data_IF_453249050950
#
_entry.id   IF_453249050950
#
_cell.length_a   1.000
_cell.length_b   1.000
_cell.length_c   1.000
_cell.angle_alpha   90.00
_cell.angle_beta   90.00
_cell.angle_gamma   90.00
#
_symmetry.space_group_name_H-M   'P 1'
#
loop_
_entity.id
_entity.type
_entity.pdbx_description
1 polymer ?
#
# COMPACT_ATOMS: atom_id res chain seq x y z
N UNK A 1 4.30 -7.47 21.66
CA UNK A 1 3.73 -5.91 22.60
C UNK A 1 5.18 -5.58 23.29
N UNK A 2 5.20 -4.26 23.11
CA UNK A 2 6.56 -3.92 23.94
C UNK A 2 5.90 -3.92 25.59
N UNK A 3 7.07 -4.45 26.36
CA UNK A 3 7.01 -4.82 27.75
C UNK A 3 6.64 -3.64 28.58
N UNK A 4 5.46 -2.53 28.32
CA UNK A 4 5.37 -1.41 28.93
C UNK A 4 5.81 -1.60 30.89
N UNK A 5 6.35 -0.76 31.26
CA UNK A 5 7.08 -1.10 32.64
C UNK A 5 6.67 -0.07 33.29
N UNK A 6 7.02 0.73 32.78
CA UNK A 6 6.14 2.44 33.55
C UNK A 6 5.42 3.16 32.88
N UNK A 7 4.65 4.47 33.18
CA UNK A 7 4.15 5.55 32.15
C UNK A 7 4.70 7.07 32.86
N UNK A 8 5.15 7.71 32.31
CA UNK A 8 5.13 7.50 30.53
C UNK A 8 6.25 6.87 29.83
N UNK A 9 6.39 6.50 29.21
CA UNK A 9 6.68 5.26 28.24
C UNK A 9 7.12 5.78 26.92
N UNK A 10 7.94 5.88 26.15
CA UNK A 10 8.00 5.96 24.70
C UNK A 10 9.09 4.57 23.93
N UNK A 11 8.77 4.79 22.53
CA UNK A 11 9.87 3.59 21.80
C UNK A 11 10.13 4.41 20.44
N UNK A 12 11.55 4.24 20.50
CA UNK A 12 12.26 5.44 19.26
C UNK A 12 12.58 4.50 18.40
N UNK A 13 11.88 4.30 17.32
CA UNK A 13 11.91 3.56 15.82
C UNK A 13 11.39 2.15 16.39
N UNK A 14 10.70 1.90 17.66
CA UNK A 14 10.33 0.79 17.59
C UNK A 14 12.02 -0.40 18.60
N UNK A 15 12.65 -0.35 18.38
CA UNK A 15 13.84 -0.55 19.06
C UNK A 15 14.89 -0.25 20.31
N UNK A 16 14.28 1.68 20.88
CA UNK A 16 15.11 1.76 22.03
C UNK A 16 13.77 2.67 22.97
N UNK A 17 13.77 2.05 24.07
CA UNK A 17 12.98 2.13 24.77
C UNK A 17 12.95 3.36 26.00
N UNK A 18 12.50 4.42 26.36
CA UNK A 18 12.39 5.02 27.43
C UNK A 18 11.34 5.84 28.49
N UNK A 19 11.76 5.25 29.77
CA UNK A 19 11.00 5.11 31.01
C UNK A 19 10.88 6.61 31.66
N UNK A 20 9.70 7.09 31.80
CA UNK A 20 9.75 8.17 32.97
C UNK A 20 9.61 9.37 32.79
N UNK A 21 9.48 10.09 33.48
CA UNK A 21 8.98 11.73 32.89
C UNK A 21 9.85 12.43 33.86
N UNK A 22 9.23 13.87 33.95
CA UNK A 22 10.49 14.82 34.96
C UNK A 22 8.68 15.30 36.06
N UNK A 23 8.88 15.06 36.66
CA UNK A 23 8.08 15.85 38.02
C UNK A 23 7.74 17.43 37.52
N UNK A 24 6.43 17.71 37.61
CA UNK A 24 5.14 18.98 37.43
C UNK A 24 5.27 19.66 36.13
N UNK A 25 5.48 18.50 35.18
CA UNK A 25 4.86 18.89 33.37
C UNK A 25 6.22 19.52 33.16
N UNK A 26 7.84 19.43 33.95
CA UNK A 26 8.78 20.10 33.53
C UNK A 26 9.67 19.59 33.04
N UNK A 27 9.73 19.15 31.47
CA UNK A 27 10.14 18.05 30.43
C UNK A 27 11.06 18.53 29.61
N UNK A 28 12.22 19.69 30.12
CA UNK A 28 13.12 20.44 29.80
C UNK A 28 14.59 19.10 30.36
N UNK A 29 14.61 18.70 30.95
CA UNK A 29 15.75 17.78 31.65
C UNK A 29 15.67 15.98 30.71
N UNK A 30 14.68 16.02 30.03
CA UNK A 30 14.62 14.78 29.37
C UNK A 30 14.74 15.14 27.93
N UNK A 31 15.36 16.43 27.62
CA UNK A 31 15.91 16.73 26.04
C UNK A 31 16.86 16.19 26.45
N UNK A 32 17.82 16.20 27.61
CA UNK A 32 19.19 16.13 27.61
C UNK A 32 19.33 14.03 27.22
N UNK A 33 18.14 13.30 27.18
CA UNK A 33 17.98 11.96 27.41
C UNK A 33 17.68 11.43 25.97
N UNK A 34 16.85 12.44 25.20
CA UNK A 34 16.04 12.25 24.17
C UNK A 34 17.11 12.29 22.58
N UNK A 35 18.03 13.63 23.03
CA UNK A 35 18.78 14.23 21.89
C UNK A 35 19.78 13.50 21.52
N UNK A 36 20.54 12.30 22.49
CA UNK A 36 21.48 11.37 21.88
C UNK A 36 20.96 10.12 21.13
N UNK A 37 19.39 9.69 21.53
CA UNK A 37 19.05 9.06 21.03
C UNK A 37 18.56 9.53 19.44
N UNK A 38 17.84 10.33 19.59
CA UNK A 38 17.63 10.85 18.30
C UNK A 38 18.97 11.17 17.10
N UNK A 39 19.74 11.93 17.91
CA UNK A 39 21.22 11.90 16.85
C UNK A 39 21.98 10.78 16.40
N UNK A 40 21.66 9.17 17.36
CA UNK A 40 21.89 8.03 16.83
C UNK A 40 21.14 7.28 15.79
N UNK A 41 20.16 8.12 15.83
CA UNK A 41 19.04 7.25 14.44
C UNK A 41 18.57 7.99 13.40
N UNK A 42 19.13 9.86 13.40
CA UNK A 42 18.96 10.59 12.51
C UNK A 42 19.43 10.59 11.06
N UNK A 43 19.24 10.30 9.67
CA UNK A 43 19.93 9.63 9.03
C UNK A 43 20.02 9.00 8.45
N UNK A 44 19.52 7.68 9.18
CA UNK A 44 19.26 6.28 8.70
C UNK A 44 18.37 6.05 7.11
N UNK A 45 18.42 5.63 6.68
CA UNK A 45 17.78 5.26 5.22
C UNK A 45 17.19 4.32 5.34
N UNK A 46 15.82 4.83 4.89
CA UNK A 46 14.60 3.45 4.60
C UNK A 46 14.62 3.13 3.30
N UNK A 47 14.49 1.94 2.35
CA UNK A 47 13.68 1.28 1.04
C UNK A 47 12.24 2.31 0.94
N UNK A 48 11.39 2.70 2.16
CA UNK A 48 9.91 2.80 1.69
C UNK A 48 9.75 4.49 1.58
N UNK A 49 9.12 4.60 1.02
CA UNK A 49 8.31 5.80 1.06
C UNK A 49 6.88 5.67 0.78
N UNK A 50 5.96 6.48 1.78
CA UNK A 50 4.59 6.58 2.04
C UNK A 50 3.99 7.68 1.57
N UNK A 51 2.93 7.45 0.84
CA UNK A 51 2.11 8.66 0.72
C UNK A 51 0.58 8.38 0.85
N UNK A 52 0.03 9.66 1.65
CA UNK A 52 -1.65 9.42 1.77
C UNK A 52 -2.22 10.42 1.61
N UNK A 53 -3.29 9.70 0.86
CA UNK A 53 -4.29 10.36 0.27
C UNK A 53 -5.45 9.89 0.43
N UNK A 54 -6.69 10.82 -0.09
CA UNK A 54 -7.99 10.35 0.63
C UNK A 54 -9.26 11.21 0.13
N UNK A 55 -10.28 10.85 0.48
CA UNK A 55 -11.26 12.26 0.89
C UNK A 55 -12.56 11.95 1.97
N UNK A 56 -12.45 13.60 2.03
CA UNK A 56 -13.50 13.91 3.24
C UNK A 56 -14.84 14.10 2.82
N UNK A 57 -15.69 12.71 2.70
CA UNK A 57 -17.25 12.98 3.41
C UNK A 57 -17.72 13.45 4.24
N UNK A 58 -19.15 13.74 4.20
CA UNK A 58 -19.82 14.93 5.22
C UNK A 58 -19.85 13.89 6.89
N UNK A 59 -19.56 12.86 6.56
CA UNK A 59 -19.07 12.24 8.08
C UNK A 59 -18.29 11.16 8.18
N UNK A 60 -18.00 10.51 6.88
CA UNK A 60 -16.99 9.25 6.48
C UNK A 60 -15.37 9.97 5.78
N UNK A 61 -14.77 9.68 6.23
CA UNK A 61 -13.36 10.36 5.75
C UNK A 61 -12.90 8.62 5.04
N UNK A 62 -12.55 8.61 3.18
CA UNK A 62 -11.77 7.56 2.78
C UNK A 62 -10.26 7.71 2.67
N UNK A 63 -9.41 6.46 3.13
CA UNK A 63 -7.76 7.09 2.43
C UNK A 63 -7.30 5.84 1.97
N UNK A 64 -6.13 6.29 1.14
CA UNK A 64 -5.49 5.64 0.08
C UNK A 64 -4.13 5.60 1.00
N UNK A 65 -3.37 4.73 1.41
CA UNK A 65 -1.82 4.49 1.88
C UNK A 65 -1.02 3.62 0.60
N UNK A 66 -0.26 4.27 -0.21
CA UNK A 66 0.49 4.02 -1.34
C UNK A 66 2.02 3.81 -0.38
N UNK A 67 2.15 2.60 -0.50
CA UNK A 67 4.04 2.42 0.08
C UNK A 67 4.28 2.29 -1.35
N UNK A 68 5.43 2.12 -1.43
CA UNK A 68 6.70 1.91 -2.56
C UNK A 68 7.57 2.21 -2.53
N UNK A 69 8.92 1.63 -3.26
CA UNK A 69 10.08 0.97 -2.87
C UNK A 69 11.44 1.53 -3.64
N UNK A 70 11.97 2.14 -2.98
CA UNK A 70 13.18 3.17 -3.92
C UNK A 70 14.62 1.89 -3.73
N UNK A 71 14.58 0.61 -3.42
CA UNK A 71 15.58 -0.22 -3.26
C UNK A 71 15.19 -1.72 -2.48
N UNK A 72 15.15 -2.63 -3.17
CA UNK A 72 14.70 -4.05 -2.43
C UNK A 72 15.04 -4.44 -1.19
N UNK A 73 14.28 -5.15 -0.52
CA UNK A 73 14.57 -5.75 0.60
C UNK A 73 13.40 -6.70 1.62
N UNK A 74 14.07 -7.47 2.52
CA UNK A 74 12.97 -8.39 3.02
C UNK A 74 11.74 -8.33 3.71
N UNK A 75 10.46 -8.65 3.13
CA UNK A 75 9.10 -8.05 3.44
C UNK A 75 8.80 -9.61 4.61
N UNK A 76 9.78 -9.90 4.84
CA UNK A 76 9.29 -11.17 6.07
C UNK A 76 8.94 -10.30 7.23
N UNK A 77 7.66 -10.40 7.93
CA UNK A 77 7.36 -9.83 8.96
C UNK A 77 6.91 -8.18 8.90
N UNK A 78 7.04 -7.85 7.70
CA UNK A 78 6.36 -6.46 7.60
C UNK A 78 5.51 -6.23 7.58
N UNK A 79 4.88 -5.19 7.98
CA UNK A 79 3.54 -4.80 8.15
C UNK A 79 3.37 -3.50 8.24
N UNK A 80 2.35 -2.89 7.30
CA UNK A 80 1.62 -1.43 7.94
C UNK A 80 0.61 -1.13 8.99
N UNK A 81 0.97 -0.64 9.50
CA UNK A 81 0.07 -0.07 10.30
C UNK A 81 -1.01 1.31 10.34
N UNK A 82 -1.84 1.64 10.09
CA UNK A 82 -2.69 2.50 9.79
C UNK A 82 -3.65 3.03 10.93
N UNK A 83 -3.40 4.12 11.37
CA UNK A 83 -4.27 4.62 12.40
C UNK A 83 -4.48 6.11 12.54
N UNK A 84 -5.67 6.64 13.42
CA UNK A 84 -6.41 8.32 13.45
C UNK A 84 -5.75 8.62 14.75
N UNK A 85 -5.38 9.79 14.22
CA UNK A 85 -4.67 10.71 15.74
C UNK A 85 -4.85 11.95 15.67
N UNK A 86 -5.78 12.41 16.76
CA UNK A 86 -6.68 13.89 17.12
C UNK A 86 -5.24 14.85 17.58
N UNK A 87 -4.68 15.74 17.04
CA UNK A 87 -3.69 16.45 17.46
C UNK A 87 -4.58 17.84 18.21
N UNK A 88 -3.23 18.43 19.01
CA UNK A 88 -3.99 19.64 19.59
C UNK A 88 -5.21 19.65 20.64
N UNK A 89 -5.47 18.30 21.23
CA UNK A 89 -6.10 18.66 22.53
C UNK A 89 -6.42 19.12 23.27
N UNK A 90 -6.73 20.24 23.78
CA UNK A 90 -6.74 21.10 25.06
C UNK A 90 -7.37 20.17 26.06
N UNK A 91 -6.76 19.73 27.31
CA UNK A 91 -7.03 18.60 28.04
C UNK A 91 -5.96 19.01 29.54
N UNK A 92 -6.24 19.11 30.90
CA UNK A 92 -6.40 19.18 31.91
C UNK A 92 -4.98 17.93 32.38
N UNK A 93 -3.53 18.79 32.62
CA UNK A 93 -2.65 17.30 33.14
C UNK A 93 -2.56 17.41 34.49
N UNK A 94 -2.95 16.34 35.21
CA UNK A 94 -2.81 15.93 36.60
C UNK A 94 -1.31 15.53 37.28
N UNK A 95 -0.85 15.46 36.38
CA UNK A 95 0.70 15.42 36.48
C UNK A 95 1.59 16.66 36.62
N UNK A 96 1.02 17.79 36.01
CA UNK A 96 1.50 18.89 35.77
C UNK A 96 0.50 20.03 36.34
N UNK A 97 -0.16 19.96 37.01
CA UNK A 97 -1.44 20.83 37.67
C UNK A 97 -1.50 21.91 36.81
N UNK A 98 -1.58 21.57 35.37
CA UNK A 98 -1.91 22.66 34.20
C UNK A 98 -2.59 22.18 32.82
N UNK A 99 -3.09 23.23 32.09
CA UNK A 99 -3.69 22.67 30.60
C UNK A 99 -2.78 22.58 29.82
N UNK A 100 -2.84 21.86 28.60
CA UNK A 100 -1.79 21.20 27.63
C UNK A 100 -2.45 20.99 26.86
N UNK A 101 -2.18 21.39 25.43
CA UNK A 101 -2.36 20.07 24.25
C UNK A 101 -1.62 19.34 24.04
N UNK A 102 -2.53 18.05 24.48
CA UNK A 102 -2.60 16.53 23.59
C UNK A 102 -2.14 16.65 22.47
N UNK A 103 -0.52 16.16 22.08
CA UNK A 103 -0.56 15.82 20.87
C UNK A 103 -0.50 14.28 20.26
N UNK A 104 -0.84 14.04 18.95
CA UNK A 104 -1.24 12.86 18.34
C UNK A 104 -1.60 12.05 19.03
N UNK A 105 -2.82 12.52 19.62
CA UNK A 105 -3.62 11.62 20.41
C UNK A 105 -4.29 10.51 19.76
N UNK A 106 -3.91 9.03 19.76
CA UNK A 106 -4.48 8.31 19.35
C UNK A 106 -6.15 8.02 19.46
N UNK A 107 -7.11 8.03 17.98
CA UNK A 107 -8.16 7.72 18.30
C UNK A 107 -8.69 6.44 17.93
N UNK A 108 -8.45 6.40 16.28
CA UNK A 108 -8.90 4.78 16.09
C UNK A 108 -7.91 3.89 15.53
N UNK A 109 -7.50 2.92 15.31
CA UNK A 109 -6.35 1.93 14.92
C UNK A 109 -7.19 1.31 13.67
N UNK A 110 -7.12 1.73 12.70
CA UNK A 110 -8.10 1.59 11.26
C UNK A 110 -7.46 0.06 10.95
N UNK A 111 -5.99 -0.34 10.32
CA UNK A 111 -5.78 -1.54 9.95
C UNK A 111 -4.09 -2.15 10.12
N UNK A 112 -4.19 -3.27 10.06
CA UNK A 112 -2.74 -3.41 10.37
C UNK A 112 -2.70 -5.13 9.35
N UNK A 113 -2.06 -4.79 8.28
CA UNK A 113 -1.46 -5.43 6.81
C UNK A 113 -0.62 -6.00 6.76
N UNK A 114 -0.16 -7.27 6.33
CA UNK A 114 1.40 -7.61 5.67
C UNK A 114 1.36 -7.08 4.48
N UNK A 115 2.96 -6.55 4.56
CA UNK A 115 3.25 -5.94 2.99
C UNK A 115 3.70 -7.00 2.09
N UNK A 116 3.45 -6.87 0.73
CA UNK A 116 3.88 -7.69 -0.05
C UNK A 116 4.96 -7.23 -0.57
N UNK A 117 5.38 -5.97 -0.84
CA UNK A 117 6.60 -5.99 -1.69
C UNK A 117 7.57 -6.40 -1.01
N UNK A 118 8.83 -6.49 -2.13
CA UNK A 118 10.26 -6.65 -1.81
C UNK A 118 11.50 -6.05 -2.77
N UNK A 119 10.77 -6.03 -3.89
CA UNK A 119 11.58 -5.28 -4.87
C UNK A 119 11.70 -3.62 -5.43
N UNK A 120 12.98 -3.18 -5.77
CA UNK A 120 12.43 -1.60 -5.88
C UNK A 120 11.73 -1.83 -7.31
N UNK A 121 10.87 -0.64 -7.16
CA UNK A 121 10.36 -0.12 -7.74
C UNK A 121 8.82 -0.49 -7.61
N UNK A 122 8.31 -1.53 -6.90
CA UNK A 122 7.61 -1.85 -6.58
C UNK A 122 6.42 -1.11 -5.57
N UNK A 123 5.34 -1.19 -6.04
CA UNK A 123 4.02 -0.10 -5.08
C UNK A 123 3.15 -0.96 -4.93
N UNK A 124 2.38 -0.56 -3.17
CA UNK A 124 1.33 -1.29 -2.89
C UNK A 124 0.56 -0.36 -2.08
N UNK A 125 -1.29 -0.77 -2.13
CA UNK A 125 -2.02 0.44 -1.95
C UNK A 125 -2.54 -0.25 -1.18
N UNK A 126 -2.88 0.63 0.06
CA UNK A 126 -4.02 0.27 1.68
C UNK A 126 -4.69 1.00 1.65
N UNK A 127 -6.43 0.69 1.39
CA UNK A 127 -7.46 1.44 0.98
C UNK A 127 -8.29 1.22 1.80
N UNK A 128 -9.59 2.11 2.88
CA UNK A 128 -10.55 2.23 3.83
C UNK A 128 -11.02 3.25 4.18
N UNK A 129 -11.87 3.11 5.08
CA UNK A 129 -12.49 4.37 5.49
C UNK A 129 -12.79 4.71 7.34
N UNK A 130 -13.25 5.87 7.54
CA UNK A 130 -13.45 5.32 9.40
C UNK A 130 -14.32 6.99 9.17
N UNK A 131 -14.68 6.37 10.42
CA UNK A 131 -16.15 7.80 10.60
C UNK A 131 -15.28 8.78 11.64
N UNK A 132 -15.66 10.00 11.38
CA UNK A 132 -15.18 10.98 11.82
C UNK A 132 -16.37 11.45 13.08
N UNK A 133 -15.65 11.17 14.23
CA UNK A 133 -16.51 11.54 15.24
C UNK A 133 -16.57 12.96 15.47
N UNK A 134 -18.22 13.47 15.79
CA UNK A 134 -18.46 14.68 16.31
C UNK A 134 -17.60 15.13 17.04
N UNK A 135 -17.59 14.96 18.31
CA UNK A 135 -16.57 15.23 19.12
C UNK A 135 -15.43 15.38 18.77
N UNK A 136 -14.91 15.14 17.70
CA UNK A 136 -12.99 15.15 17.39
C UNK A 136 -13.09 16.89 16.56
N UNK A 137 -11.96 17.52 17.04
CA UNK A 137 -11.62 18.66 15.90
C UNK A 137 -11.36 18.14 14.44
N UNK A 138 -11.89 18.40 13.61
CA UNK A 138 -11.65 17.75 12.08
C UNK A 138 -10.49 18.26 11.77
N UNK A 139 -9.87 19.86 12.03
CA UNK A 139 -8.80 20.59 11.60
C UNK A 139 -7.71 20.41 12.31
N UNK A 140 -7.98 19.19 13.62
CA UNK A 140 -6.51 18.75 13.65
C UNK A 140 -6.72 17.28 13.83
N UNK A 141 -7.33 16.48 12.96
CA UNK A 141 -7.01 15.28 12.66
C UNK A 141 -6.00 14.76 11.90
N UNK A 142 -5.71 13.60 11.62
CA UNK A 142 -4.61 12.90 11.10
C UNK A 142 -4.36 11.52 10.79
N UNK A 143 -3.80 11.23 10.19
CA UNK A 143 -3.83 9.85 9.81
C UNK A 143 -2.53 9.45 9.43
N UNK A 144 -2.01 8.83 10.21
CA UNK A 144 -0.35 8.20 10.28
C UNK A 144 -0.33 6.86 10.09
N UNK A 145 0.35 6.69 9.18
CA UNK A 145 0.81 4.75 8.76
C UNK A 145 2.22 4.71 8.84
N UNK A 146 2.47 3.39 9.32
CA UNK A 146 4.09 2.96 10.07
C UNK A 146 4.08 2.20 9.06
N UNK A 147 5.21 1.71 9.03
CA UNK A 147 5.80 0.48 8.22
C UNK A 147 6.92 -0.33 9.25
N UNK A 148 6.28 -0.94 9.81
CA UNK A 148 7.02 -1.85 10.85
C UNK A 148 7.39 -3.36 10.43
N UNK A 149 8.52 -3.85 10.99
CA UNK A 149 9.08 -4.85 10.91
C UNK A 149 8.65 -5.81 12.69
N UNK A 150 7.15 -6.62 12.36
CA UNK A 150 6.68 -7.07 13.59
C UNK A 150 7.64 -8.13 14.44
N UNK A 151 8.77 -8.85 13.86
CA UNK A 151 9.99 -9.51 14.60
C UNK A 151 11.09 -9.03 15.34
N UNK A 152 11.80 -7.96 14.65
CA UNK A 152 12.48 -7.30 15.34
C UNK A 152 12.32 -5.81 16.40
N UNK A 153 10.92 -5.35 16.08
CA UNK A 153 9.48 -4.18 16.09
C UNK A 153 10.71 -2.77 15.74
N UNK A 154 11.76 -2.91 14.82
CA UNK A 154 11.68 -1.86 14.22
C UNK A 154 11.06 -0.89 13.11
N UNK A 155 10.28 -0.02 13.12
CA UNK A 155 10.09 0.50 12.08
C UNK A 155 11.30 1.54 11.17
N UNK A 156 10.50 1.13 10.14
CA UNK A 156 11.26 1.73 8.91
C UNK A 156 11.00 2.86 8.37
N UNK A 157 9.71 3.34 8.19
CA UNK A 157 9.31 4.73 7.92
C UNK A 157 7.75 4.96 8.33
N UNK A 158 7.57 6.02 8.24
CA UNK A 158 6.35 6.49 8.85
C UNK A 158 6.27 7.88 8.00
N UNK A 159 4.41 8.08 7.60
CA UNK A 159 4.14 9.43 7.49
C UNK A 159 2.60 9.51 8.03
N UNK A 160 2.57 11.04 8.11
CA UNK A 160 1.60 11.37 8.37
C UNK A 160 0.89 12.86 7.96
N UNK A 161 -0.36 12.54 7.57
CA UNK A 161 -1.33 13.06 6.78
C UNK A 161 -2.02 14.55 7.46
N UNK A 162 -2.17 15.28 7.60
CA UNK A 162 -4.02 16.02 8.18
C UNK A 162 -4.65 15.78 6.83
N UNK A 163 -5.90 15.25 7.56
CA UNK A 163 -7.04 15.11 6.65
C UNK A 163 -7.43 15.95 5.99
N UNK A 164 -7.16 17.28 5.86
CA UNK A 164 -7.98 18.58 5.52
C UNK A 164 -6.61 18.45 4.45
N UNK A 165 -5.03 17.99 4.15
CA UNK A 165 -4.21 18.28 2.96
C UNK A 165 -3.97 17.35 2.29
N UNK A 166 -5.02 16.37 2.58
CA UNK A 166 -4.75 14.72 1.49
C UNK A 166 -5.41 15.22 -0.04
N UNK A 167 -4.92 14.80 -1.54
CA UNK A 167 -5.30 14.78 -2.45
C UNK A 167 -6.19 14.13 -3.20
N UNK A 168 -7.53 14.45 -3.20
CA UNK A 168 -8.61 13.52 -3.40
C UNK A 168 -9.16 13.40 -4.91
N UNK A 169 -8.25 13.73 -6.30
CA UNK A 169 -8.09 13.31 -7.29
C UNK A 169 -6.60 13.02 -7.65
N UNK A 170 -5.63 12.26 -7.34
CA UNK A 170 -4.21 11.70 -7.32
C UNK A 170 -4.12 12.21 -8.86
N UNK A 171 -4.37 11.77 -9.70
CA UNK A 171 -4.18 11.94 -11.38
C UNK A 171 -4.86 12.81 -12.50
N UNK A 172 -5.73 13.50 -11.33
CA UNK A 172 -6.51 14.63 -11.92
C UNK A 172 -7.39 14.54 -13.24
N UNK A 173 -7.92 13.16 -13.37
CA UNK A 173 -8.73 12.72 -14.40
C UNK A 173 -10.29 12.94 -13.97
N UNK A 174 -10.44 13.56 -12.76
CA UNK A 174 -12.38 13.77 -12.71
C UNK A 174 -12.88 12.75 -11.73
N UNK A 175 -12.10 11.33 -11.96
CA UNK A 175 -12.85 10.44 -10.82
C UNK A 175 -11.53 10.75 -9.55
N UNK A 176 -12.55 10.60 -8.46
CA UNK A 176 -12.24 10.79 -7.16
C UNK A 176 -11.54 8.90 -6.64
N UNK A 177 -10.26 9.52 -5.91
CA UNK A 177 -9.62 8.14 -5.16
C UNK A 177 -9.92 7.28 -5.34
N UNK A 178 -11.40 7.14 -4.37
CA UNK A 178 -12.05 6.05 -3.87
C UNK A 178 -13.18 5.68 -5.31
N UNK A 179 -13.06 6.18 -6.28
CA UNK A 179 -14.03 5.88 -6.89
C UNK A 179 -13.27 5.24 -8.65
N UNK A 180 -11.85 5.37 -8.14
CA UNK A 180 -11.09 5.35 -9.60
C UNK A 180 -10.67 3.63 -9.35
N UNK A 181 -10.46 3.12 -10.63
CA UNK A 181 -9.86 1.77 -10.86
C UNK A 181 -8.52 2.55 -11.14
N UNK A 182 -7.58 3.07 -11.41
CA UNK A 182 -6.76 3.79 -11.23
C UNK A 182 -5.92 4.79 -10.88
N UNK A 183 -5.83 4.60 -9.25
CA UNK A 183 -5.57 5.92 -8.90
C UNK A 183 -3.97 6.79 -9.36
N UNK A 184 -3.34 6.19 -10.36
CA UNK A 184 -2.11 6.58 -9.98
C UNK A 184 -2.26 7.27 -12.12
N UNK A 185 -3.04 6.66 -12.39
CA UNK A 185 -2.92 6.70 -14.14
C UNK A 185 -3.95 7.69 -14.67
N UNK A 186 -3.67 8.48 -15.17
CA UNK A 186 -5.18 9.21 -15.89
C UNK A 186 -5.92 8.21 -17.17
N UNK A 187 -7.15 8.16 -16.19
CA UNK A 187 -8.38 7.19 -16.83
C UNK A 187 -9.52 7.60 -16.53
N UNK A 188 -10.10 9.04 -17.35
CA UNK A 188 -11.50 9.17 -17.33
C UNK A 188 -12.72 8.54 -17.61
N UNK A 189 -12.67 7.50 -18.49
CA UNK A 189 -13.14 6.73 -18.63
C UNK A 189 -13.51 5.24 -18.05
N UNK A 190 -12.47 5.11 -16.94
CA UNK A 190 -12.52 4.03 -16.40
C UNK A 190 -13.19 2.76 -16.99
N UNK A 191 -12.58 2.49 -17.57
CA UNK A 191 -12.33 1.08 -18.68
C UNK A 191 -12.41 0.15 -17.62
N UNK A 192 -12.96 -1.19 -17.50
CA UNK A 192 -12.11 -2.65 -16.96
C UNK A 192 -12.82 -3.12 -18.01
N UNK A 193 -12.12 -4.33 -18.79
CA UNK A 193 -12.98 -5.13 -19.64
C UNK A 193 -12.76 -6.10 -18.79
N UNK A 194 -11.82 -6.30 -18.14
CA UNK A 194 -12.46 -8.35 -17.15
C UNK A 194 -12.96 -8.10 -16.11
N UNK A 195 -13.18 -6.76 -15.65
CA UNK A 195 -13.83 -6.65 -14.53
C UNK A 195 -12.94 -6.97 -12.94
N UNK A 196 -12.17 -6.84 -13.06
CA UNK A 196 -11.56 -6.84 -11.73
C UNK A 196 -11.06 -5.57 -10.90
N UNK A 197 -11.63 -4.95 -10.85
CA UNK A 197 -12.00 -3.43 -10.25
C UNK A 197 -10.39 -2.65 -10.45
N UNK A 198 -9.55 -3.43 -11.55
CA UNK A 198 -8.52 -2.43 -12.19
C UNK A 198 -8.93 -1.89 -13.40
N UNK A 199 -8.70 -0.89 -13.41
CA UNK A 199 -8.78 -0.23 -14.97
C UNK A 199 -7.82 -0.55 -15.92
N UNK A 200 -7.91 -1.06 -17.20
CA UNK A 200 -7.00 -1.16 -18.43
C UNK A 200 -5.76 -0.23 -18.79
N UNK A 201 -5.87 1.01 -17.88
CA UNK A 201 -4.81 1.89 -18.47
C UNK A 201 -3.84 0.98 -17.17
N UNK A 202 -3.90 0.50 -16.19
CA UNK A 202 -3.07 0.92 -15.02
C UNK A 202 -2.92 -0.79 -14.95
N UNK A 203 -4.10 -1.38 -15.51
CA UNK A 203 -3.93 -3.58 -15.45
C UNK A 203 -3.09 -3.71 -16.73
N UNK A 204 -1.90 -4.63 -16.29
CA UNK A 204 -1.34 -5.38 -17.84
C UNK A 204 -2.06 -6.71 -18.13
N UNK A 205 -2.84 -7.34 -17.35
CA UNK A 205 -3.34 -8.26 -17.39
C UNK A 205 -5.50 -8.13 -17.82
N UNK A 206 -5.44 -6.98 -18.35
CA UNK A 206 -6.99 -6.35 -18.80
C UNK A 206 -7.95 -7.13 -19.91
N UNK A 207 -7.39 -8.63 -20.23
CA UNK A 207 -7.79 -9.18 -21.09
C UNK A 207 -8.21 -8.40 -22.49
N UNK A 208 -6.36 -7.37 -22.48
CA UNK A 208 -6.74 -6.62 -24.34
C UNK A 208 -5.92 -7.22 -25.36
N UNK A 209 -4.85 -7.87 -24.36
CA UNK A 209 -3.79 -8.49 -25.21
C UNK A 209 -3.50 -9.89 -24.61
N UNK A 210 -3.33 -9.76 -23.04
CA UNK A 210 -3.09 -11.00 -22.63
C UNK A 210 -4.54 -12.07 -22.76
N UNK A 211 -4.81 -12.77 -23.98
CA UNK A 211 -6.16 -13.35 -23.96
C UNK A 211 -5.60 -14.88 -24.33
N UNK A 212 -6.56 -15.83 -24.03
CA UNK A 212 -6.96 -17.37 -24.52
C UNK A 212 -6.48 -17.57 -25.85
N UNK A 213 -4.96 -17.38 -25.97
CA UNK A 213 -3.86 -18.27 -26.98
C UNK A 213 -2.72 -17.44 -27.20
N UNK A 214 -2.73 -15.96 -26.64
CA UNK A 214 -1.97 -14.79 -26.93
C UNK A 214 -0.84 -14.81 -25.38
N UNK A 215 0.01 -15.47 -25.29
CA UNK A 215 0.73 -16.02 -24.24
C UNK A 215 1.99 -14.72 -23.98
N UNK A 216 2.20 -14.44 -24.61
CA UNK A 216 3.59 -14.04 -24.85
C UNK A 216 3.34 -12.20 -24.78
N UNK A 217 1.79 -11.74 -25.03
CA UNK A 217 1.93 -10.47 -24.78
C UNK A 217 1.92 -9.56 -26.02
N UNK A 218 1.56 -10.16 -27.19
CA UNK A 218 2.34 -9.58 -28.63
C UNK A 218 1.16 -8.86 -29.08
N UNK A 219 1.32 -8.26 -29.75
CA UNK A 219 -0.12 -7.48 -30.73
C UNK A 219 0.54 -6.63 -31.96
N UNK A 220 -0.58 -6.79 -32.89
CA UNK A 220 -0.36 -5.98 -33.57
C UNK A 220 -0.40 -3.71 -33.85
N UNK A 221 -0.06 -3.48 -34.82
CA UNK A 221 -0.02 -2.04 -35.11
C UNK A 221 -1.26 -1.38 -34.49
N UNK A 222 -2.63 -2.20 -34.74
CA UNK A 222 -4.04 -1.94 -34.59
C UNK A 222 -4.00 -1.90 -32.89
N UNK A 223 -3.33 -2.53 -32.45
CA UNK A 223 -3.59 -3.33 -30.85
C UNK A 223 -4.05 -4.14 -30.77
N UNK A 224 -4.15 -5.31 -31.65
CA UNK A 224 -5.05 -6.62 -31.41
C UNK A 224 -4.11 -7.56 -31.11
N UNK A 225 -4.36 -8.40 -30.56
CA UNK A 225 -3.31 -9.65 -29.79
C UNK A 225 -3.01 -10.39 -30.86
N UNK A 226 -1.90 -11.34 -31.18
CA UNK A 226 -1.01 -11.89 -31.66
C UNK A 226 -1.27 -12.95 -31.62
N UNK A 227 -1.57 -14.03 -32.26
CA UNK A 227 -1.65 -15.75 -31.72
C UNK A 227 -0.20 -16.10 -32.76
N UNK A 228 0.50 -16.58 -32.80
CA UNK A 228 1.18 -17.42 -33.78
C UNK A 228 2.39 -18.59 -32.28
N UNK A 229 3.26 -18.88 -33.30
CA UNK A 229 4.18 -19.43 -32.70
C UNK A 229 5.04 -19.31 -31.38
N UNK A 230 4.98 -18.07 -31.17
CA UNK A 230 5.70 -17.61 -29.59
C UNK A 230 4.77 -17.95 -29.05
N UNK A 231 3.41 -17.68 -28.99
CA UNK A 231 2.72 -18.27 -27.88
C UNK A 231 2.62 -19.15 -27.15
N UNK A 232 2.98 -20.76 -28.51
CA UNK A 232 3.32 -22.16 -28.27
C UNK A 232 4.27 -21.65 -27.36
N UNK A 233 5.13 -21.23 -27.57
CA UNK A 233 7.10 -21.79 -26.70
C UNK A 233 6.71 -21.07 -25.52
N UNK A 234 5.72 -19.83 -25.31
CA UNK A 234 5.63 -19.44 -23.96
C UNK A 234 4.83 -20.40 -23.07
N UNK A 235 3.73 -21.16 -24.05
CA UNK A 235 2.87 -21.82 -23.17
C UNK A 235 4.08 -23.00 -22.84
N UNK A 236 4.92 -23.46 -23.49
CA UNK A 236 5.82 -24.95 -23.55
C UNK A 236 6.61 -24.65 -22.20
N UNK A 237 7.44 -23.11 -22.06
CA UNK A 237 8.22 -22.95 -21.39
C UNK A 237 7.82 -22.51 -20.31
N UNK A 238 6.43 -22.14 -19.56
CA UNK A 238 5.46 -21.87 -18.73
C UNK A 238 5.79 -23.41 -18.08
N UNK A 239 5.05 -24.25 -19.02
CA UNK A 239 4.95 -25.73 -18.21
C UNK A 239 6.16 -26.36 -17.57
N UNK A 240 7.08 -26.19 -18.19
CA UNK A 240 8.14 -26.90 -17.74
C UNK A 240 8.90 -26.23 -16.63
N UNK A 241 9.14 -24.55 -16.95
CA UNK A 241 9.70 -23.98 -15.90
C UNK A 241 8.70 -23.30 -14.38
N UNK A 242 7.85 -24.05 -14.78
CA UNK A 242 6.46 -22.72 -13.71
C UNK A 242 6.93 -21.16 -13.45
N UNK A 243 7.74 -20.50 -14.36
CA UNK A 243 8.31 -19.66 -14.53
C UNK A 243 7.16 -18.55 -15.28
N UNK A 244 6.17 -17.64 -15.29
CA UNK A 244 5.71 -16.54 -15.90
C UNK A 244 5.32 -15.08 -15.23
N UNK A 245 4.65 -14.36 -15.68
CA UNK A 245 4.17 -13.24 -15.26
C UNK A 245 2.67 -13.73 -14.81
N UNK A 246 2.09 -12.68 -13.80
CA UNK A 246 0.17 -12.99 -13.40
C UNK A 246 -0.19 -13.75 -14.71
N UNK A 247 -0.77 -12.17 -15.54
CA UNK A 247 -1.41 -12.13 -16.31
C UNK A 247 -1.35 -14.41 -17.94
N UNK A 248 -0.19 -14.54 -17.46
CA UNK A 248 0.21 -15.88 -18.25
C UNK A 248 -1.29 -16.47 -17.69
N UNK A 249 -0.76 -16.95 -16.24
CA UNK A 249 -1.60 -18.08 -15.23
C UNK A 249 -3.22 -18.16 -15.77
N UNK A 250 -3.74 -17.00 -16.36
CA UNK A 250 -5.57 -16.61 -16.57
C UNK A 250 -5.21 -17.76 -17.99
N UNK A 251 -4.77 -17.17 -18.69
CA UNK A 251 -4.08 -17.42 -20.72
C UNK A 251 -4.17 -19.12 -20.88
N UNK A 252 -3.24 -19.88 -19.88
CA UNK A 252 -3.05 -21.14 -20.28
C UNK A 252 -3.66 -22.06 -20.43
N UNK A 253 -4.78 -21.98 -19.78
CA UNK A 253 -6.01 -22.92 -19.96
C UNK A 253 -7.24 -22.77 -21.23
N UNK A 254 -6.14 -22.99 -22.47
CA UNK A 254 -6.35 -23.22 -23.97
C UNK A 254 -7.88 -23.81 -23.66
N UNK A 255 -7.83 -25.40 -24.12
CA UNK A 255 -9.31 -25.80 -23.83
C UNK A 255 -9.80 -26.14 -23.00
N UNK A 256 -10.06 -25.15 -22.55
CA UNK A 256 -10.95 -24.79 -20.59
C UNK A 256 -11.37 -26.12 -20.07
N UNK A 257 -10.53 -27.03 -19.84
CA UNK A 257 -10.80 -28.25 -18.85
C UNK A 257 -10.26 -28.12 -17.27
N UNK A 258 -9.87 -26.88 -17.22
CA UNK A 258 -9.03 -26.31 -15.79
C UNK A 258 -7.78 -26.76 -15.71
N UNK A 259 -7.58 -27.51 -16.40
CA UNK A 259 -5.59 -28.17 -16.11
C UNK A 259 -5.01 -27.21 -17.56
N UNK A 260 -3.96 -26.86 -17.29
CA UNK A 260 -2.58 -26.19 -17.95
C UNK A 260 -1.81 -27.27 -18.21
N UNK A 261 -1.59 -27.91 -19.26
CA UNK A 261 -1.21 -28.63 -19.65
C UNK A 261 -0.79 -29.23 -20.81
N UNK A 262 -0.05 -30.25 -21.62
CA UNK A 262 0.26 -30.52 -22.77
C UNK A 262 -0.95 -29.98 -24.05
N UNK A 263 -2.20 -30.66 -23.19
CA UNK A 263 -3.07 -31.11 -24.21
C UNK A 263 -3.55 -29.69 -24.45
N UNK A 264 -3.17 -28.67 -23.86
CA UNK A 264 -3.14 -27.26 -24.27
C UNK A 264 -2.68 -26.44 -25.33
N UNK A 265 -1.04 -26.72 -24.98
CA UNK A 265 -0.35 -26.83 -26.47
C UNK A 265 -0.98 -27.55 -28.06
N UNK A 266 -1.24 -28.15 -27.29
CA UNK A 266 -2.07 -29.18 -28.71
C UNK A 266 -3.02 -28.18 -29.41
N UNK A 267 -3.90 -27.80 -28.23
CA UNK A 267 -5.34 -27.14 -28.67
C UNK A 267 -4.49 -25.34 -29.20
N UNK A 268 -3.70 -24.89 -29.05
CA UNK A 268 -2.89 -23.87 -29.10
C UNK A 268 -2.71 -24.10 -30.42
N UNK A 269 -1.43 -25.11 -31.20
CA UNK A 269 -1.31 -25.25 -32.34
C UNK A 269 -2.15 -25.87 -33.33
N UNK A 270 -3.24 -26.22 -32.52
CA UNK A 270 -4.35 -26.39 -33.55
C UNK A 270 -5.59 -24.58 -33.94
N UNK A 271 -5.50 -24.52 -33.49
CA UNK A 271 -5.91 -22.91 -33.22
C UNK A 271 -5.09 -22.23 -34.40
N UNK A 272 -3.86 -22.06 -34.20
CA UNK A 272 -2.44 -21.65 -34.91
C UNK A 272 -3.01 -21.96 -36.80
N UNK A 273 -2.57 -23.41 -36.50
CA UNK A 273 -2.52 -23.97 -37.92
C UNK A 273 -4.01 -24.02 -38.45
N UNK A 274 -5.12 -23.68 -38.24
CA UNK A 274 -6.58 -23.94 -38.71
C UNK A 274 -6.98 -22.07 -38.94
N UNK A 275 -5.89 -21.41 -39.02
CA UNK A 275 -6.12 -19.95 -39.46
C UNK A 275 -6.56 -19.01 -38.00
N UNK A 276 -6.34 -19.59 -36.67
CA UNK A 276 -6.92 -18.30 -35.63
C UNK A 276 -7.36 -16.93 -35.63
N UNK A 277 -8.70 -16.49 -35.44
CA UNK A 277 -9.28 -15.30 -35.59
C UNK A 277 -8.90 -14.11 -36.68
#
# INVERSE_FOLDING_TARGET
MYGVGGIPHTQWNGVEETVGGYPSGNWQPMYNSFLPIYNSMVGDDTPYEIDINGFIGETEVSYDVTVSMDAGMSNSSQKIDIFVVEDNIWSYWTGASAYHNARNVARDWLTTEDISISTAGETETFSGTFDLSIDWNSDSVKIIAIVQNYSSKQIYQVSAVNINDMDPDVDDDGVLNNEDNCLEIYNPGQEDEDNDDIGNACDPCNNLVYVLGNLNGDYTLDGKPTIDVFDVLTLVDYLITAEGNECLQHVTNINEDNFSNVLDVISLVQIILNGGY
#
